data_IF_001837911551
#
_entry.id   IF_001837911551
#
_cell.length_a   1.000
_cell.length_b   1.000
_cell.length_c   1.000
_cell.angle_alpha   90.00
_cell.angle_beta   90.00
_cell.angle_gamma   90.00
#
_symmetry.space_group_name_H-M   'P 1'
#
loop_
_entity.id
_entity.type
_entity.pdbx_description
1 polymer ?
#
# COMPACT_ATOMS: atom_id res chain seq x y z
N UNK A 1 -12.62 -48.76 -39.02
CA UNK A 1 -11.75 -47.26 -39.11
C UNK A 1 -12.43 -46.85 -38.16
N UNK A 2 -11.99 -46.59 -37.02
CA UNK A 2 -12.79 -46.22 -35.75
C UNK A 2 -11.66 -45.22 -34.83
N UNK A 3 -12.06 -43.91 -35.37
CA UNK A 3 -10.74 -42.83 -34.86
C UNK A 3 -10.92 -42.64 -33.15
N UNK A 4 -10.48 -43.52 -32.15
CA UNK A 4 -10.41 -42.66 -30.97
C UNK A 4 -9.93 -41.68 -30.66
N UNK A 5 -11.05 -40.26 -30.49
CA UNK A 5 -10.17 -39.01 -30.68
C UNK A 5 -10.01 -39.01 -28.47
N UNK A 6 -8.23 -38.95 -28.58
CA UNK A 6 -7.52 -38.44 -26.85
C UNK A 6 -7.61 -37.23 -26.87
N UNK A 7 -8.49 -36.94 -25.70
CA UNK A 7 -8.54 -35.48 -24.95
C UNK A 7 -7.11 -35.65 -24.04
N UNK A 8 -6.40 -34.61 -24.37
CA UNK A 8 -4.80 -34.05 -23.73
C UNK A 8 -5.60 -33.37 -22.62
N UNK A 9 -5.72 -33.68 -21.41
CA UNK A 9 -5.80 -32.65 -19.96
C UNK A 9 -4.62 -31.86 -19.84
N UNK A 10 -4.63 -30.53 -20.15
CA UNK A 10 -3.57 -30.08 -19.88
C UNK A 10 -3.64 -29.18 -18.22
N UNK A 11 -2.88 -30.38 -17.66
CA UNK A 11 -2.99 -29.68 -16.12
C UNK A 11 -2.38 -28.60 -15.78
N UNK A 12 -3.01 -27.49 -15.44
CA UNK A 12 -2.80 -26.43 -14.72
C UNK A 12 -1.42 -26.93 -13.73
N UNK A 13 -0.35 -26.77 -13.98
CA UNK A 13 0.61 -26.69 -12.78
C UNK A 13 1.29 -25.51 -11.64
N UNK A 14 -0.07 -25.65 -11.06
CA UNK A 14 -0.07 -24.44 -9.44
C UNK A 14 1.28 -24.62 -9.01
N UNK A 15 2.15 -23.55 -9.09
CA UNK A 15 3.36 -24.12 -8.64
C UNK A 15 3.51 -23.84 -7.03
N UNK A 16 3.95 -24.71 -6.30
CA UNK A 16 3.53 -24.73 -4.61
C UNK A 16 4.32 -23.36 -4.10
N UNK A 17 3.30 -22.39 -3.67
CA UNK A 17 3.34 -21.42 -2.87
C UNK A 17 4.26 -22.24 -1.59
N UNK A 18 5.27 -22.15 -0.52
CA UNK A 18 5.47 -22.50 -0.01
C UNK A 18 4.55 -21.91 1.08
N UNK A 19 4.40 -22.79 1.80
CA UNK A 19 2.53 -22.23 2.36
C UNK A 19 2.78 -21.44 3.84
N UNK A 20 4.39 -20.59 3.75
CA UNK A 20 3.95 -19.49 4.83
C UNK A 20 4.78 -18.52 4.21
N UNK A 21 4.91 -18.03 2.77
CA UNK A 21 5.39 -17.13 2.37
C UNK A 21 5.21 -15.75 2.23
N UNK A 22 5.49 -14.52 2.33
CA UNK A 22 5.03 -13.42 2.41
C UNK A 22 5.40 -12.27 1.65
N UNK A 23 4.77 -12.07 0.18
CA UNK A 23 5.66 -12.24 -1.10
C UNK A 23 5.45 -10.48 -1.23
N UNK A 24 4.64 -9.81 -0.77
CA UNK A 24 4.81 -8.57 -1.14
C UNK A 24 3.96 -7.83 -0.04
N UNK A 25 4.12 -5.98 -0.15
CA UNK A 25 3.61 -5.76 1.45
C UNK A 25 2.49 -5.77 1.32
N UNK A 26 2.13 -6.33 2.99
CA UNK A 26 1.43 -6.74 3.93
C UNK A 26 0.80 -8.20 3.36
N UNK A 27 1.99 -9.49 2.74
CA UNK A 27 1.62 -10.59 2.38
C UNK A 27 0.61 -10.74 1.50
N UNK A 28 0.67 -11.93 0.89
CA UNK A 28 -0.33 -12.73 -0.47
C UNK A 28 -1.44 -11.50 -0.40
N UNK A 29 -1.78 -10.95 -1.50
CA UNK A 29 -2.86 -9.71 -1.80
C UNK A 29 -2.79 -8.83 -1.14
N UNK A 30 -2.05 -8.75 -0.14
CA UNK A 30 -1.89 -6.96 0.47
C UNK A 30 -2.77 -7.06 1.35
N UNK A 31 -3.01 -8.49 2.35
CA UNK A 31 -4.01 -8.56 2.85
C UNK A 31 -3.91 -8.53 4.75
N UNK A 32 -2.57 -8.39 4.83
CA UNK A 32 -1.91 -8.46 6.56
C UNK A 32 -1.97 -9.87 7.10
N UNK A 33 -2.50 -11.06 6.27
CA UNK A 33 -3.09 -12.12 6.99
C UNK A 33 -2.37 -13.25 6.67
N UNK A 34 -1.42 -13.79 7.75
CA UNK A 34 -0.75 -15.31 7.84
C UNK A 34 -1.71 -16.31 7.51
N UNK A 35 -1.90 -17.58 6.94
CA UNK A 35 -2.70 -18.94 6.85
C UNK A 35 -1.76 -19.46 8.02
N UNK A 36 -0.87 -19.15 8.13
CA UNK A 36 0.02 -20.26 8.95
C UNK A 36 -0.80 -20.91 10.32
N UNK A 37 -0.45 -21.71 10.27
CA UNK A 37 -1.06 -22.22 12.30
C UNK A 37 0.26 -22.28 12.95
N UNK A 38 1.15 -22.13 12.85
CA UNK A 38 2.71 -22.14 13.31
C UNK A 38 2.38 -21.11 14.38
N UNK A 39 2.82 -21.27 15.83
CA UNK A 39 2.90 -20.56 16.97
C UNK A 39 3.25 -19.04 17.02
N UNK A 40 2.52 -17.98 16.59
CA UNK A 40 3.28 -16.65 16.46
C UNK A 40 4.10 -16.07 18.03
N UNK A 41 4.93 -15.62 18.07
CA UNK A 41 4.97 -14.61 19.94
C UNK A 41 4.19 -13.93 20.20
N UNK A 42 4.03 -13.88 21.51
CA UNK A 42 2.87 -12.79 22.04
C UNK A 42 3.86 -11.52 23.29
N UNK A 43 5.15 -12.48 23.40
CA UNK A 43 5.79 -11.51 24.48
C UNK A 43 7.16 -11.28 23.65
N UNK A 44 7.56 -10.05 23.14
CA UNK A 44 8.81 -10.84 22.35
C UNK A 44 9.78 -8.54 22.73
N UNK A 45 11.07 -8.68 22.40
CA UNK A 45 11.99 -7.47 22.49
C UNK A 45 13.14 -7.71 22.29
N UNK A 46 14.17 -6.52 22.22
CA UNK A 46 15.66 -6.80 22.31
C UNK A 46 16.30 -8.14 23.01
N UNK A 47 15.52 -8.68 23.66
CA UNK A 47 15.65 -9.70 24.96
C UNK A 47 14.98 -10.55 24.93
N UNK A 48 13.97 -10.47 24.40
CA UNK A 48 13.28 -12.10 24.99
C UNK A 48 12.59 -12.31 23.27
N UNK A 49 12.75 -13.49 22.92
CA UNK A 49 12.21 -14.30 21.36
C UNK A 49 12.91 -13.32 20.09
N UNK A 50 14.25 -12.59 20.56
CA UNK A 50 14.80 -12.12 19.19
C UNK A 50 15.34 -13.28 18.62
N UNK A 51 15.36 -13.20 17.48
CA UNK A 51 16.55 -14.69 16.75
C UNK A 51 17.42 -13.88 16.70
N UNK A 52 17.31 -12.63 15.39
CA UNK A 52 18.22 -11.99 15.24
C UNK A 52 17.85 -10.51 14.41
N UNK A 53 19.16 -10.07 14.62
CA UNK A 53 18.57 -8.44 13.98
C UNK A 53 19.83 -8.02 12.97
N UNK A 54 19.60 -6.92 12.08
CA UNK A 54 20.88 -6.48 11.25
C UNK A 54 20.07 -5.04 10.96
N UNK A 55 21.26 -4.25 11.05
CA UNK A 55 21.29 -2.92 10.72
C UNK A 55 21.47 -2.37 8.92
N UNK A 56 20.88 -1.74 8.69
CA UNK A 56 20.71 -1.39 7.10
C UNK A 56 20.82 -0.31 6.81
N UNK A 57 20.55 0.98 7.42
CA UNK A 57 19.87 2.30 6.92
C UNK A 57 18.81 2.82 6.48
N UNK A 58 18.73 4.18 6.14
CA UNK A 58 17.25 4.68 6.41
C UNK A 58 16.60 3.83 5.78
N UNK A 59 14.86 3.74 6.00
CA UNK A 59 14.38 3.24 5.11
C UNK A 59 13.05 2.59 5.53
N UNK A 60 11.81 2.94 5.20
CA UNK A 60 10.27 2.16 5.80
C UNK A 60 9.68 1.36 5.03
N UNK A 61 10.43 0.96 3.84
CA UNK A 61 9.52 -0.39 2.70
C UNK A 61 9.56 -1.78 4.04
N UNK A 62 8.51 -2.24 3.77
CA UNK A 62 8.46 -3.44 4.48
C UNK A 62 9.05 -4.58 4.43
N UNK A 63 9.11 -5.76 4.98
CA UNK A 63 10.12 -6.74 4.86
C UNK A 63 9.05 -7.82 3.81
N UNK A 64 9.20 -8.13 2.93
CA UNK A 64 8.98 -9.85 2.36
C UNK A 64 9.76 -10.80 2.72
N UNK A 65 9.15 -11.52 2.78
CA UNK A 65 9.60 -13.42 3.12
C UNK A 65 8.97 -14.49 1.94
N UNK A 66 10.32 -14.50 0.83
CA UNK A 66 9.93 -15.97 0.20
C UNK A 66 11.07 -16.87 -0.04
N UNK A 67 10.48 -18.22 -0.25
CA UNK A 67 11.12 -19.38 -0.26
C UNK A 67 12.32 -19.36 0.87
N UNK A 68 12.24 -19.25 1.96
CA UNK A 68 13.12 -19.17 2.94
C UNK A 68 14.07 -17.55 3.11
N UNK A 69 14.38 -16.64 2.45
CA UNK A 69 14.68 -15.79 2.25
C UNK A 69 14.17 -14.16 3.14
N UNK A 70 14.44 -12.96 3.18
CA UNK A 70 13.71 -12.15 3.77
C UNK A 70 14.37 -11.13 2.72
N UNK A 71 13.70 -10.29 1.91
CA UNK A 71 14.01 -9.16 1.08
C UNK A 71 13.70 -7.70 1.74
N UNK A 72 13.97 -7.19 1.66
CA UNK A 72 13.68 -5.80 1.84
C UNK A 72 15.03 -4.38 1.47
N UNK A 73 14.26 -3.05 1.71
CA UNK A 73 15.20 -1.86 0.71
C UNK A 73 15.39 -0.82 1.78
N UNK A 74 16.89 -0.23 1.88
CA UNK A 74 17.44 0.80 2.12
C UNK A 74 17.69 1.80 1.88
N UNK A 75 18.70 2.87 2.38
CA UNK A 75 19.14 3.94 2.03
C UNK A 75 20.49 3.79 2.78
N UNK A 76 21.78 3.19 2.21
CA UNK A 76 22.85 2.99 3.04
C UNK A 76 24.11 4.01 3.07
N UNK A 77 23.90 5.12 1.96
CA UNK A 77 24.41 6.67 1.91
C UNK A 77 23.38 7.32 2.10
N UNK A 78 23.85 8.50 1.29
CA UNK A 78 22.89 9.63 0.83
C UNK A 78 22.65 9.81 -0.75
N UNK A 79 23.01 9.02 -1.16
CA UNK A 79 22.86 8.97 -2.94
C UNK A 79 23.14 7.28 -2.99
N UNK A 80 22.85 6.23 -2.17
CA UNK A 80 22.87 4.69 -1.97
C UNK A 80 21.74 4.28 -2.20
N UNK A 81 20.94 3.53 -2.86
CA UNK A 81 19.42 2.39 -2.76
C UNK A 81 20.14 1.36 -2.51
N UNK A 82 19.48 0.50 -1.65
CA UNK A 82 20.31 -0.57 -1.34
C UNK A 82 19.00 -1.63 -1.46
N UNK A 83 19.33 -2.84 -2.03
CA UNK A 83 18.07 -4.21 -1.70
C UNK A 83 19.34 -5.30 -1.54
N UNK A 84 18.49 -6.14 -0.45
CA UNK A 84 19.53 -6.91 0.51
C UNK A 84 18.51 -8.44 0.36
N UNK A 85 18.97 -9.47 0.28
CA UNK A 85 18.69 -10.73 0.95
C UNK A 85 18.77 -11.18 2.34
N UNK A 86 18.49 -11.89 2.87
CA UNK A 86 18.69 -12.13 4.16
C UNK A 86 18.35 -14.15 4.19
N UNK A 87 18.97 -14.92 4.98
CA UNK A 87 18.45 -16.20 5.18
C UNK A 87 17.23 -15.70 6.25
N UNK A 88 15.73 -16.19 6.17
CA UNK A 88 15.20 -15.63 7.05
C UNK A 88 15.21 -16.57 8.38
N UNK A 89 16.26 -17.76 8.56
CA UNK A 89 16.03 -18.32 9.82
C UNK A 89 17.61 -17.92 10.40
N UNK A 90 18.32 -17.24 9.85
CA UNK A 90 19.94 -16.62 10.70
C UNK A 90 19.96 -15.29 10.72
N UNK A 91 19.52 -14.57 9.91
CA UNK A 91 19.54 -13.17 9.32
C UNK A 91 20.66 -13.32 8.80
N UNK A 92 21.33 -14.32 8.31
CA UNK A 92 22.81 -13.97 7.18
C UNK A 92 22.67 -13.30 5.91
N UNK A 93 23.61 -12.61 5.80
CA UNK A 93 23.26 -11.85 4.55
C UNK A 93 23.62 -12.49 3.45
N UNK A 94 22.66 -12.80 2.18
CA UNK A 94 23.05 -13.87 1.07
C UNK A 94 23.24 -12.83 0.26
N UNK A 95 22.70 -11.69 -0.32
CA UNK A 95 23.36 -10.44 -1.21
C UNK A 95 22.83 -9.20 -0.98
N UNK A 96 23.76 -8.67 -1.29
CA UNK A 96 23.41 -6.96 -1.23
C UNK A 96 23.78 -6.46 -3.03
N UNK A 97 22.26 -5.31 -3.21
CA UNK A 97 22.48 -4.69 -4.79
C UNK A 97 22.71 -3.56 -4.35
N UNK A 98 23.50 -2.43 -4.77
CA UNK A 98 22.96 -0.89 -4.61
C UNK A 98 23.05 -0.86 -5.34
N UNK A 99 22.51 0.53 -5.49
CA UNK A 99 22.32 1.74 -6.94
C UNK A 99 22.22 3.04 -6.29
N UNK A 100 22.94 3.71 -7.34
CA UNK A 100 23.16 5.12 -7.66
C UNK A 100 21.86 5.60 -7.38
N UNK A 101 21.54 6.41 -6.56
CA UNK A 101 20.13 6.88 -6.24
C UNK A 101 19.73 7.96 -7.58
N UNK A 102 20.92 9.15 -8.18
CA UNK A 102 20.69 10.17 -8.98
C UNK A 102 20.34 11.35 -7.77
N UNK A 103 19.80 12.40 -8.47
CA UNK A 103 19.06 13.65 -7.45
C UNK A 103 17.82 13.10 -6.79
N UNK A 104 18.00 12.92 -5.57
CA UNK A 104 16.79 13.15 -4.75
C UNK A 104 15.90 14.05 -4.60
N UNK A 105 14.80 14.16 -5.27
CA UNK A 105 14.13 15.27 -4.25
C UNK A 105 13.76 15.43 -2.73
N UNK A 106 12.85 16.51 -2.48
CA UNK A 106 12.31 16.87 -1.26
C UNK A 106 11.07 15.92 -0.93
N UNK A 107 11.38 15.07 0.10
CA UNK A 107 10.29 14.43 0.90
C UNK A 107 10.26 14.65 2.23
N UNK A 108 9.04 14.64 2.65
CA UNK A 108 8.01 15.15 4.34
C UNK A 108 8.29 13.73 5.28
N UNK A 109 9.18 13.83 6.25
CA UNK A 109 8.85 12.78 7.13
C UNK A 109 7.35 12.50 7.52
N UNK A 110 7.14 10.95 7.95
CA UNK A 110 8.36 10.32 8.34
C UNK A 110 8.84 9.22 7.09
N UNK A 111 8.34 9.62 5.78
CA UNK A 111 8.71 9.20 4.45
C UNK A 111 10.07 8.59 4.33
N UNK A 112 10.48 8.04 3.47
CA UNK A 112 12.38 7.42 2.89
C UNK A 112 11.80 7.01 1.58
N UNK A 113 13.49 7.77 0.89
CA UNK A 113 13.51 7.30 -0.70
C UNK A 113 13.74 5.92 -0.50
N UNK A 114 13.75 5.24 0.44
CA UNK A 114 13.70 3.46 0.28
C UNK A 114 11.63 2.92 1.11
N UNK A 115 10.91 3.91 0.59
CA UNK A 115 9.70 3.24 1.21
C UNK A 115 9.08 2.38 0.28
N UNK A 116 9.11 2.50 -0.95
CA UNK A 116 8.59 0.97 -1.94
C UNK A 116 9.12 -0.04 -0.81
N UNK A 117 8.09 -0.78 -0.84
CA UNK A 117 7.92 -2.63 -0.70
C UNK A 117 8.81 -3.68 -1.74
N UNK A 118 9.01 -4.12 -1.71
CA UNK A 118 9.52 -5.21 -2.50
C UNK A 118 7.53 -6.40 -2.80
N UNK A 119 8.70 -6.59 -4.11
CA UNK A 119 7.50 -7.98 -4.48
C UNK A 119 8.23 -8.78 -5.13
N UNK A 120 7.59 -10.67 -4.60
CA UNK A 120 8.30 -11.77 -5.48
C UNK A 120 7.71 -12.59 -5.50
N UNK A 121 7.78 -13.50 -6.93
CA UNK A 121 7.22 -14.38 -7.65
C UNK A 121 8.41 -15.97 -7.07
N UNK A 122 8.69 -16.17 -6.22
CA UNK A 122 9.83 -16.73 -5.67
C UNK A 122 11.11 -16.79 -6.64
N UNK A 123 11.07 -16.20 -7.76
CA UNK A 123 12.10 -16.40 -8.70
C UNK A 123 12.79 -15.09 -8.98
N UNK A 124 12.57 -13.97 -8.81
CA UNK A 124 12.42 -12.56 -8.94
C UNK A 124 12.56 -11.95 -7.80
N UNK A 125 12.81 -10.47 -7.47
CA UNK A 125 12.20 -9.69 -6.36
C UNK A 125 12.38 -8.63 -7.56
N UNK A 126 11.32 -7.99 -7.31
CA UNK A 126 10.46 -6.40 -8.36
C UNK A 126 10.81 -5.16 -6.94
N UNK A 127 11.32 -4.46 -7.15
CA UNK A 127 11.30 -3.86 -6.61
C UNK A 127 11.61 -2.02 -7.43
N UNK A 128 11.04 -0.81 -6.18
CA UNK A 128 10.79 0.38 -7.46
C UNK A 128 11.50 1.36 -6.77
N UNK A 129 12.08 2.66 -7.27
CA UNK A 129 13.07 3.97 -6.36
C UNK A 129 12.35 4.52 -7.30
N UNK A 130 11.69 5.97 -6.82
CA UNK A 130 11.47 6.94 -7.71
C UNK A 130 12.09 7.58 -8.73
N UNK A 131 13.24 7.64 -8.48
CA UNK A 131 14.44 8.11 -9.44
C UNK A 131 14.94 7.17 -10.64
N UNK A 132 14.76 5.59 -10.33
CA UNK A 132 14.97 4.64 -10.89
C UNK A 132 14.15 4.01 -11.70
N UNK A 133 12.47 4.03 -11.96
CA UNK A 133 11.73 3.23 -11.96
C UNK A 133 11.72 1.94 -11.34
N UNK A 134 11.21 0.74 -12.13
CA UNK A 134 11.15 -0.41 -11.93
C UNK A 134 12.44 -1.15 -11.91
N UNK A 135 12.71 -2.04 -11.22
CA UNK A 135 13.95 -3.03 -11.33
C UNK A 135 13.69 -4.43 -10.87
N UNK A 136 14.06 -5.49 -11.86
CA UNK A 136 14.08 -6.84 -11.43
C UNK A 136 14.81 -7.34 -11.23
N UNK A 137 15.63 -8.07 -9.92
CA UNK A 137 16.46 -9.05 -9.36
C UNK A 137 16.85 -10.35 -9.55
N UNK A 138 17.36 -11.27 -9.90
CA UNK A 138 16.79 -12.73 -9.51
C UNK A 138 16.81 -12.95 -8.21
N UNK A 139 16.28 -13.59 -7.73
CA UNK A 139 15.78 -13.81 -5.98
C UNK A 139 17.12 -14.47 -5.35
N UNK A 140 17.83 -15.27 -5.99
CA UNK A 140 18.93 -15.65 -5.21
C UNK A 140 20.38 -15.42 -5.29
N UNK A 141 20.64 -14.91 -6.37
CA UNK A 141 21.96 -13.80 -6.82
C UNK A 141 21.94 -12.06 -6.84
N UNK A 142 20.51 -11.85 -6.68
CA UNK A 142 20.58 -10.80 -6.46
C UNK A 142 20.91 -9.94 -8.08
N UNK A 143 21.52 -10.33 -8.87
CA UNK A 143 21.51 -10.46 -10.60
C UNK A 143 20.93 -9.38 -11.09
N UNK A 144 20.90 -8.14 -11.51
CA UNK A 144 19.90 -7.68 -12.45
C UNK A 144 19.49 -8.20 -13.73
N UNK A 145 18.04 -8.38 -13.50
CA UNK A 145 17.32 -8.99 -14.99
C UNK A 145 17.05 -7.75 -15.71
N UNK A 146 16.28 -6.86 -15.16
CA UNK A 146 15.87 -5.54 -16.20
C UNK A 146 15.81 -4.66 -15.02
N UNK A 147 15.97 -3.55 -15.89
CA UNK A 147 15.12 -2.43 -15.61
C UNK A 147 14.57 -1.26 -16.22
N UNK A 148 13.69 -0.54 -15.65
CA UNK A 148 12.33 0.02 -16.26
C UNK A 148 12.27 1.58 -16.12
N UNK A 149 12.55 2.29 -16.61
CA UNK A 149 12.35 3.88 -16.05
C UNK A 149 10.87 3.92 -16.40
N UNK A 150 10.19 4.71 -14.96
CA UNK A 150 8.85 4.90 -15.64
C UNK A 150 9.03 6.52 -14.99
N UNK A 151 8.15 7.38 -15.32
CA UNK A 151 7.81 8.61 -15.12
C UNK A 151 7.93 9.25 -14.19
N UNK A 152 9.18 10.15 -13.24
CA UNK A 152 8.93 10.77 -11.85
C UNK A 152 7.86 11.19 -11.14
N UNK A 153 7.07 10.76 -10.20
CA UNK A 153 6.40 10.68 -9.32
C UNK A 153 6.37 12.43 -8.88
N UNK A 154 5.31 13.38 -8.89
CA UNK A 154 5.23 14.51 -8.19
C UNK A 154 3.99 15.27 -7.28
N UNK A 155 4.51 15.26 -6.67
CA UNK A 155 3.28 15.31 -5.31
C UNK A 155 3.03 16.79 -5.05
N UNK A 156 2.29 17.20 -4.97
CA UNK A 156 2.10 18.76 -4.76
C UNK A 156 2.57 19.41 -3.30
N UNK A 157 2.86 18.30 -1.93
CA UNK A 157 2.52 18.27 -0.78
C UNK A 157 4.18 18.08 -0.42
N UNK A 158 4.99 17.16 -1.42
CA UNK A 158 6.13 16.75 -1.36
C UNK A 158 6.22 14.95 0.10
N UNK A 159 5.17 14.73 0.00
CA UNK A 159 4.77 13.79 0.75
C UNK A 159 5.96 12.33 0.19
N UNK A 160 6.15 12.41 -1.08
CA UNK A 160 7.39 11.22 -1.63
C UNK A 160 6.58 9.81 -2.18
N UNK A 161 7.11 9.32 -3.04
CA UNK A 161 6.43 8.38 -3.26
C UNK A 161 6.85 7.12 -2.08
N UNK A 162 5.53 6.53 -2.38
CA UNK A 162 5.77 5.09 -1.68
C UNK A 162 4.77 3.81 -1.84
N UNK A 163 4.37 4.67 -3.12
CA UNK A 163 3.53 2.67 -3.27
C UNK A 163 4.52 2.03 -4.00
N UNK A 164 4.03 0.67 -3.67
CA UNK A 164 4.79 -0.52 -3.69
C UNK A 164 4.51 -1.77 -5.32
N UNK A 165 4.91 -2.24 -5.73
CA UNK A 165 4.55 -2.95 -7.03
C UNK A 165 3.77 -4.31 -6.12
N UNK A 166 3.39 -5.23 -7.19
CA UNK A 166 2.38 -6.53 -7.07
C UNK A 166 3.23 -7.20 -8.30
N UNK A 167 2.93 -8.53 -7.94
CA UNK A 167 3.30 -9.86 -8.84
C UNK A 167 1.94 -10.93 -8.82
N UNK A 168 1.24 -10.47 -10.24
CA UNK A 168 0.29 -11.67 -10.40
C UNK A 168 0.47 -12.31 -11.79
N UNK A 169 0.31 -13.86 -12.06
CA UNK A 169 0.36 -14.00 -13.53
C UNK A 169 1.17 -13.95 -13.75
N UNK A 170 2.46 -13.84 -13.80
CA UNK A 170 3.81 -12.76 -14.83
C UNK A 170 3.71 -11.81 -15.09
N UNK A 171 2.92 -10.83 -14.16
CA UNK A 171 2.75 -9.54 -14.31
C UNK A 171 3.11 -8.39 -13.15
N UNK A 172 4.34 -7.61 -13.26
CA UNK A 172 4.31 -6.69 -12.21
C UNK A 172 3.15 -5.28 -12.52
N UNK A 173 2.32 -5.37 -11.50
CA UNK A 173 1.36 -3.83 -11.45
C UNK A 173 2.01 -3.17 -10.42
N UNK A 174 2.07 -1.83 -11.13
CA UNK A 174 2.43 -0.55 -10.10
C UNK A 174 1.28 0.44 -10.09
N UNK A 175 0.83 1.04 -9.28
CA UNK A 175 -0.03 2.18 -9.23
C UNK A 175 1.12 3.24 -8.62
N UNK A 176 1.01 4.02 -9.53
CA UNK A 176 1.31 5.37 -9.71
C UNK A 176 0.16 6.42 -9.59
N UNK A 177 0.01 6.76 -8.60
CA UNK A 177 -1.18 7.77 -8.32
C UNK A 177 -0.23 9.12 -8.03
N UNK A 178 0.08 9.98 -8.13
CA UNK A 178 0.50 11.04 -8.37
C UNK A 178 -0.36 12.58 -8.83
N UNK A 179 0.41 13.77 -8.32
CA UNK A 179 -0.82 15.01 -8.88
C UNK A 179 -0.75 15.70 -10.13
N UNK A 180 -0.01 14.96 -10.48
CA UNK A 180 0.66 15.28 -12.19
C UNK A 180 0.22 14.34 -13.07
N UNK A 181 0.55 12.90 -13.41
CA UNK A 181 0.11 11.80 -14.23
C UNK A 181 -0.18 10.58 -13.59
N UNK A 182 -1.16 10.42 -12.35
CA UNK A 182 -1.77 9.25 -12.27
C UNK A 182 -1.79 8.26 -12.92
N UNK A 183 -1.06 6.86 -12.96
CA UNK A 183 -1.33 6.08 -14.15
C UNK A 183 -1.13 4.71 -13.53
N UNK A 184 -2.00 3.50 -13.90
CA UNK A 184 -1.32 2.08 -13.63
C UNK A 184 -0.56 1.25 -14.72
N UNK A 185 0.72 1.08 -14.10
CA UNK A 185 1.87 0.69 -15.37
C UNK A 185 1.03 -1.26 -14.81
N UNK A 186 1.30 -1.86 -15.90
CA UNK A 186 1.22 -3.73 -15.60
C UNK A 186 2.70 -3.83 -16.95
N UNK A 187 3.45 -4.58 -16.29
CA UNK A 187 4.90 -4.94 -16.93
C UNK A 187 5.15 -6.15 -16.64
N UNK A 188 5.60 -7.03 -18.15
CA UNK A 188 6.07 -8.60 -17.81
C UNK A 188 6.87 -8.60 -17.15
N UNK A 189 6.88 -9.96 -16.55
CA UNK A 189 7.88 -10.43 -15.12
C UNK A 189 8.95 -10.28 -15.37
N UNK A 190 9.05 -11.22 -16.77
CA UNK A 190 10.57 -11.62 -17.07
C UNK A 190 11.11 -10.92 -17.92
N UNK A 191 10.56 -10.31 -18.18
CA UNK A 191 11.34 -9.38 -19.37
C UNK A 191 11.24 -7.84 -19.17
N UNK A 192 10.49 -7.52 -17.99
CA UNK A 192 10.03 -5.67 -17.97
C UNK A 192 9.60 -4.89 -19.21
N UNK A 193 9.04 -5.77 -20.45
CA UNK A 193 8.55 -5.10 -21.01
C UNK A 193 6.46 -4.64 -20.94
N UNK A 194 6.51 -3.09 -21.29
CA UNK A 194 5.18 -2.45 -21.06
C UNK A 194 4.47 -3.32 -21.81
N UNK A 195 3.03 -3.85 -20.72
CA UNK A 195 2.06 -5.06 -21.34
C UNK A 195 0.63 -3.65 -22.02
N UNK A 196 0.67 -3.06 -20.76
CA UNK A 196 -0.34 -1.74 -20.91
C UNK A 196 0.10 -0.43 -20.08
N UNK A 197 -0.94 0.54 -20.31
CA UNK A 197 -1.22 1.15 -19.15
C UNK A 197 -2.39 1.89 -19.01
N UNK A 198 -2.90 1.98 -17.58
CA UNK A 198 -4.08 2.45 -17.68
C UNK A 198 -4.22 3.89 -17.14
N UNK A 199 -4.76 4.68 -18.06
CA UNK A 199 -4.81 6.43 -17.21
C UNK A 199 -6.11 6.49 -16.13
N UNK A 200 -5.11 7.45 -15.43
CA UNK A 200 -5.70 7.79 -14.11
C UNK A 200 -5.64 8.98 -13.59
N UNK A 201 -5.83 9.71 -14.99
CA UNK A 201 -5.71 11.40 -15.37
C UNK A 201 -7.21 11.72 -13.89
N UNK A 202 -8.16 11.67 -13.60
CA UNK A 202 -8.93 11.27 -12.52
C UNK A 202 -8.59 11.51 -11.12
N UNK A 203 -7.32 10.52 -10.76
CA UNK A 203 -7.32 10.40 -9.58
C UNK A 203 -5.96 11.90 -9.26
N UNK A 204 -5.44 11.67 -7.83
CA UNK A 204 -4.89 12.44 -7.16
C UNK A 204 -3.88 11.90 -6.39
N UNK A 205 -2.54 12.24 -5.98
CA UNK A 205 -1.78 11.87 -5.04
C UNK A 205 -2.23 10.82 -3.71
N UNK A 206 -2.50 9.52 -4.08
CA UNK A 206 -2.24 8.42 -3.41
C UNK A 206 -1.48 7.51 -3.75
N UNK A 207 -1.70 6.33 -2.80
CA UNK A 207 -0.72 5.26 -1.87
C UNK A 207 -0.97 3.98 -1.88
N UNK A 208 -2.36 3.60 -2.37
CA UNK A 208 -2.95 2.02 -2.52
C UNK A 208 -2.23 1.02 -3.44
N UNK A 209 -1.79 0.17 -2.83
CA UNK A 209 -1.41 -1.27 -3.88
C UNK A 209 -2.39 -1.59 -4.28
N UNK A 210 -2.45 -2.18 -5.40
CA UNK A 210 -3.28 -2.80 -6.46
C UNK A 210 -3.29 -3.87 -5.52
N UNK A 211 -4.84 -4.72 -5.79
CA UNK A 211 -5.24 -5.90 -5.13
C UNK A 211 -5.48 -6.49 -6.46
N UNK A 212 -5.76 -7.78 -6.47
CA UNK A 212 -6.41 -8.86 -7.21
C UNK A 212 -7.67 -8.88 -6.52
N UNK A 213 -8.91 -9.23 -7.27
CA UNK A 213 -10.09 -9.37 -6.83
C UNK A 213 -10.82 -9.85 -7.87
N UNK A 214 -11.34 -11.69 -7.44
CA UNK A 214 -12.01 -12.65 -8.06
C UNK A 214 -13.45 -12.27 -7.30
N UNK A 215 -14.38 -12.29 -8.07
CA UNK A 215 -15.83 -11.99 -7.84
C UNK A 215 -16.54 -12.18 -9.37
N UNK A 216 -17.71 -13.49 -9.27
CA UNK A 216 -18.64 -13.30 -10.26
C UNK A 216 -18.05 -14.50 -11.70
N UNK A 217 -17.14 -14.75 -11.27
CA UNK A 217 -16.33 -15.48 -12.34
C UNK A 217 -15.56 -14.71 -13.08
N UNK A 218 -14.99 -13.78 -12.65
CA UNK A 218 -14.32 -12.13 -13.35
C UNK A 218 -13.21 -12.01 -12.29
N UNK A 219 -11.52 -11.99 -12.97
CA UNK A 219 -10.35 -11.45 -11.85
C UNK A 219 -10.11 -10.28 -12.24
N UNK A 220 -10.12 -9.16 -11.42
CA UNK A 220 -9.55 -7.85 -11.58
C UNK A 220 -8.68 -7.46 -10.60
N UNK A 221 -8.02 -6.27 -11.44
CA UNK A 221 -6.46 -5.68 -10.69
C UNK A 221 -7.76 -4.63 -10.07
N UNK A 222 -7.70 -4.11 -9.00
CA UNK A 222 -8.80 -3.61 -7.90
C UNK A 222 -7.52 -2.42 -7.57
N UNK A 223 -7.82 -1.21 -7.72
CA UNK A 223 -7.08 -0.21 -7.08
C UNK A 223 -7.93 1.03 -6.56
N UNK A 224 -7.58 1.47 -5.27
CA UNK A 224 -8.59 2.32 -4.48
C UNK A 224 -7.85 3.75 -5.15
N UNK A 225 -8.52 4.89 -5.63
CA UNK A 225 -8.01 6.35 -5.95
C UNK A 225 -8.86 7.19 -5.19
N UNK A 226 -8.18 8.26 -5.58
CA UNK A 226 -9.37 9.27 -5.13
C UNK A 226 -10.32 9.40 -5.22
N UNK A 227 -11.82 9.58 -4.95
CA UNK A 227 -13.13 9.12 -5.14
C UNK A 227 -13.49 7.68 -5.26
N UNK A 228 -12.89 7.22 -6.02
CA UNK A 228 -13.04 6.09 -6.95
C UNK A 228 -12.28 4.65 -6.39
N UNK A 229 -13.23 3.72 -6.42
CA UNK A 229 -12.75 2.39 -6.20
C UNK A 229 -13.01 1.66 -7.47
N UNK A 230 -11.67 1.31 -8.55
CA UNK A 230 -11.91 0.84 -9.86
C UNK A 230 -11.41 -0.64 -10.11
N UNK A 231 -11.92 -1.52 -10.74
CA UNK A 231 -11.56 -2.45 -11.28
C UNK A 231 -11.18 -2.45 -12.67
N UNK A 232 -9.50 -3.10 -13.03
CA UNK A 232 -8.98 -3.03 -14.15
C UNK A 232 -9.43 -4.44 -14.96
N UNK A 233 -9.01 -4.78 -16.10
CA UNK A 233 -8.73 -6.29 -16.52
C UNK A 233 -7.37 -6.43 -16.43
N UNK A 234 -6.69 -7.80 -16.20
CA UNK A 234 -5.49 -7.53 -15.83
C UNK A 234 -4.52 -8.15 -17.43
N UNK A 235 -5.64 -8.23 -18.28
CA UNK A 235 -4.79 -8.89 -19.54
C UNK A 235 -4.43 -7.47 -20.70
N UNK A 236 -6.10 -6.38 -20.76
CA UNK A 236 -5.54 -5.30 -20.99
C UNK A 236 -5.92 -4.15 -20.69
N UNK A 237 -5.79 -3.58 -19.35
CA UNK A 237 -5.87 -2.65 -18.58
C UNK A 237 -7.00 -1.81 -18.85
N UNK A 238 -8.29 -2.27 -19.53
CA UNK A 238 -9.55 -1.49 -19.50
C UNK A 238 -10.20 -1.63 -18.17
N UNK A 239 -10.41 -0.80 -17.76
CA UNK A 239 -11.31 0.16 -17.01
C UNK A 239 -12.59 -0.56 -17.57
N UNK A 240 -13.21 -1.52 -16.05
CA UNK A 240 -14.29 -2.48 -16.09
C UNK A 240 -15.40 -2.04 -14.95
N UNK A 241 -14.99 -1.38 -14.41
CA UNK A 241 -16.21 -1.18 -13.29
C UNK A 241 -15.22 0.03 -12.52
N UNK A 242 -16.21 0.90 -11.87
CA UNK A 242 -15.84 2.15 -10.83
C UNK A 242 -16.77 2.44 -9.98
N UNK A 243 -16.55 2.80 -9.04
CA UNK A 243 -17.32 2.59 -7.32
C UNK A 243 -17.04 3.75 -7.10
N UNK A 244 -17.94 5.36 -7.80
CA UNK A 244 -17.83 6.43 -6.93
C UNK A 244 -18.03 6.74 -5.17
N UNK A 245 -17.18 5.93 -4.63
CA UNK A 245 -17.36 5.89 -3.15
C UNK A 245 -16.60 6.05 -2.10
N UNK A 246 -14.95 6.31 -2.77
CA UNK A 246 -14.05 6.86 -1.65
C UNK A 246 -14.00 8.20 -1.81
N UNK A 247 -12.73 8.50 -0.92
CA UNK A 247 -12.87 9.82 -0.37
C UNK A 247 -11.56 10.44 -1.19
N UNK A 248 -11.23 11.52 -0.99
CA UNK A 248 -10.33 12.72 -1.98
C UNK A 248 -8.66 12.22 -1.73
N UNK A 249 -8.29 11.75 -0.59
CA UNK A 249 -6.96 11.33 -0.45
C UNK A 249 -7.34 9.39 -0.07
N UNK A 250 -6.56 9.17 -0.73
CA UNK A 250 -6.75 7.28 -0.53
C UNK A 250 -5.05 6.92 -0.41
N UNK A 251 -4.58 6.46 0.47
CA UNK A 251 -3.35 5.83 1.08
C UNK A 251 -3.46 4.47 1.38
N UNK A 252 -4.75 4.14 2.01
CA UNK A 252 -5.14 2.75 2.44
C UNK A 252 -5.16 2.01 1.19
N UNK A 253 -4.41 0.61 1.50
CA UNK A 253 -4.69 -0.50 0.21
C UNK A 253 -6.27 -1.44 0.36
N UNK A 254 -6.81 -1.31 -0.68
CA UNK A 254 -8.16 -2.23 -0.12
C UNK A 254 -7.87 -3.77 0.31
N UNK A 255 -8.86 -4.69 0.88
CA UNK A 255 -8.67 -5.70 1.63
C UNK A 255 -9.47 -6.77 0.52
N UNK A 256 -9.58 -7.26 0.23
CA UNK A 256 -10.03 -9.03 -0.71
C UNK A 256 -10.21 -10.01 -0.10
N UNK A 257 -11.33 -9.96 0.68
CA UNK A 257 -11.92 -11.50 1.06
C UNK A 257 -13.48 -11.79 0.56
N UNK A 258 -13.51 -12.85 -0.04
CA UNK A 258 -14.49 -13.85 -0.58
C UNK A 258 -14.97 -12.99 -1.86
N UNK A 259 -14.62 -12.31 -2.91
CA UNK A 259 -15.30 -11.50 -3.58
C UNK A 259 -15.66 -10.02 -3.02
N UNK A 260 -15.16 -9.67 -1.90
CA UNK A 260 -15.95 -8.37 -1.20
C UNK A 260 -14.39 -7.87 -0.95
N UNK A 261 -14.30 -6.31 -1.35
CA UNK A 261 -13.21 -5.30 -0.93
C UNK A 261 -14.11 -4.64 0.00
N UNK A 262 -13.34 -4.57 0.77
CA UNK A 262 -12.74 -3.48 2.05
C UNK A 262 -12.14 -2.65 2.13
N UNK A 263 -12.62 -1.54 2.78
CA UNK A 263 -12.05 -0.33 2.64
C UNK A 263 -11.91 0.63 3.85
N UNK A 264 -10.98 1.35 4.43
CA UNK A 264 -11.33 2.34 5.26
C UNK A 264 -10.22 3.93 4.74
N UNK A 265 -10.75 4.47 5.21
CA UNK A 265 -9.95 6.14 5.18
C UNK A 265 -10.64 7.34 5.81
N UNK A 266 -9.87 8.19 6.51
CA UNK A 266 -9.84 9.41 6.44
C UNK A 266 -9.42 10.44 5.70
N UNK A 267 -10.14 11.49 5.14
CA UNK A 267 -9.52 12.32 4.70
C UNK A 267 -10.06 14.06 5.06
N UNK A 268 -8.73 14.65 5.35
CA UNK A 268 -9.14 15.72 5.67
C UNK A 268 -9.64 16.83 4.97
N UNK A 269 -10.49 17.86 5.79
CA UNK A 269 -11.62 18.90 4.87
C UNK A 269 -12.92 17.88 5.45
N UNK A 270 -13.62 18.72 4.83
CA UNK A 270 -15.67 18.93 4.88
C UNK A 270 -15.27 17.84 3.47
N UNK A 271 -16.98 17.36 3.92
CA UNK A 271 -17.56 16.65 2.61
C UNK A 271 -17.53 17.43 0.97
N UNK A 272 -17.57 18.84 1.32
CA UNK A 272 -17.37 19.72 0.46
C UNK A 272 -16.38 20.69 0.17
N UNK A 273 -15.29 20.49 0.85
CA UNK A 273 -13.87 21.13 0.96
C UNK A 273 -13.10 20.16 0.21
N UNK A 274 -12.65 20.94 -1.33
CA UNK A 274 -12.01 20.29 -2.41
C UNK A 274 -10.47 20.63 -1.96
N UNK A 275 -9.04 20.63 -3.09
CA UNK A 275 -7.53 21.07 -3.27
C UNK A 275 -7.10 22.30 -2.16
N UNK A 276 -8.34 23.52 -2.84
CA UNK A 276 -8.38 24.76 -2.48
C UNK A 276 -6.94 24.73 -1.22
N UNK A 277 -7.86 24.31 -0.20
CA UNK A 277 -7.19 24.79 1.57
C UNK A 277 -5.66 24.33 1.30
N UNK A 278 -5.40 23.05 1.17
CA UNK A 278 -4.41 22.62 0.93
C UNK A 278 -3.18 23.01 -0.26
N UNK A 279 -4.03 23.72 -0.93
CA UNK A 279 -3.21 24.56 -2.05
C UNK A 279 -2.69 25.89 -1.43
N UNK A 280 -3.63 26.48 -0.80
CA UNK A 280 -3.45 28.14 -0.06
C UNK A 280 -2.48 27.63 1.06
N UNK A 281 -2.38 26.64 1.79
CA UNK A 281 -1.76 26.99 2.98
C UNK A 281 -0.03 27.00 2.14
N UNK A 282 -0.10 25.73 1.24
CA UNK A 282 1.24 25.40 1.01
C UNK A 282 1.89 25.88 -0.25
N UNK A 283 1.46 26.63 -1.07
CA UNK A 283 1.86 26.93 -2.22
C UNK A 283 1.75 28.56 -1.88
N UNK A 284 0.74 28.83 -1.61
CA UNK A 284 0.80 30.31 -1.69
C UNK A 284 1.91 31.42 -0.61
N UNK A 285 2.85 31.14 -1.22
CA UNK A 285 4.12 32.13 -0.77
C UNK A 285 3.67 33.33 -0.02
N UNK A 286 3.51 34.09 -0.43
CA UNK A 286 2.88 35.77 -0.13
C UNK A 286 1.85 35.65 0.86
N UNK A 287 1.33 34.61 0.97
CA UNK A 287 -0.18 34.25 1.36
C UNK A 287 -1.13 35.57 1.09
N UNK A 288 -1.32 35.82 -0.20
CA UNK A 288 -2.14 36.88 -0.93
C UNK A 288 -3.44 35.97 -1.22
N UNK A 289 -3.90 34.67 -0.45
CA UNK A 289 -4.97 33.72 -1.09
C UNK A 289 -4.80 33.70 -2.75
N UNK A 290 -3.96 33.74 -3.27
CA UNK A 290 -3.72 33.05 -4.70
C UNK A 290 -2.86 32.61 -4.86
N UNK A 291 -2.92 31.46 -6.08
CA UNK A 291 -1.90 31.00 -6.75
C UNK A 291 -1.00 31.45 -8.36
N UNK A 292 -0.11 32.46 -8.52
CA UNK A 292 0.37 32.59 -9.53
C UNK A 292 1.53 31.64 -10.31
N UNK A 293 1.30 31.18 -11.22
CA UNK A 293 2.76 30.25 -12.21
C UNK A 293 3.71 30.11 -11.50
N UNK A 294 4.24 31.10 -10.41
CA UNK A 294 5.76 31.17 -10.25
C UNK A 294 5.51 30.57 -8.80
N UNK A 295 4.46 30.39 -8.16
CA UNK A 295 4.06 29.95 -7.12
C UNK A 295 4.28 28.26 -6.81
N UNK A 296 3.63 27.83 -8.59
CA UNK A 296 3.41 26.37 -8.48
C UNK A 296 5.05 25.28 -9.14
N UNK A 297 5.09 24.57 -8.81
CA UNK A 297 6.09 23.89 -9.57
C UNK A 297 5.91 23.87 -11.35
N UNK A 298 6.99 24.08 -11.95
CA UNK A 298 6.84 24.22 -13.46
C UNK A 298 6.38 22.94 -14.27
N UNK A 299 6.70 21.86 -13.82
CA UNK A 299 6.13 20.75 -14.54
C UNK A 299 4.49 20.70 -14.49
N UNK A 300 3.94 21.55 -13.07
CA UNK A 300 2.48 21.79 -13.30
C UNK A 300 1.29 22.71 -13.81
N UNK A 301 2.70 23.46 -15.00
CA UNK A 301 2.23 24.33 -15.78
C UNK A 301 1.19 24.16 -16.67
N UNK A 302 0.70 22.86 -17.27
CA UNK A 302 -0.19 23.20 -18.02
C UNK A 302 -1.62 22.13 -17.15
N UNK A 303 -1.52 22.31 -16.22
CA UNK A 303 -2.23 21.72 -14.80
C UNK A 303 -3.14 22.97 -14.66
N UNK A 304 -2.04 24.25 -14.15
CA UNK A 304 -2.09 25.31 -13.98
C UNK A 304 -3.12 26.40 -14.93
N UNK A 305 -2.95 26.04 -16.07
CA UNK A 305 -3.16 26.66 -17.45
C UNK A 305 -4.40 26.17 -17.52
N UNK A 306 -4.77 24.54 -17.40
CA UNK A 306 -6.45 24.44 -17.32
C UNK A 306 -7.07 24.65 -15.88
N UNK A 307 -6.56 25.28 -15.06
CA UNK A 307 -7.05 25.48 -14.09
C UNK A 307 -7.69 27.13 -13.64
N UNK A 308 -6.51 27.88 -14.36
CA UNK A 308 -6.80 29.30 -15.23
C UNK A 308 -7.62 29.81 -15.83
N UNK A 309 -9.26 29.60 -15.47
CA UNK A 309 -10.53 29.41 -16.42
C UNK A 309 -10.63 30.80 -17.28
N UNK A 310 -10.12 31.74 -16.79
CA UNK A 310 -10.39 33.17 -17.12
C UNK A 310 -8.70 33.56 -17.47
N UNK A 311 -7.90 33.06 -17.83
CA UNK A 311 -6.65 33.03 -18.20
C UNK A 311 -6.02 35.08 -17.57
N UNK A 312 -5.90 34.86 -17.08
CA UNK A 312 -5.66 36.24 -16.04
C UNK A 312 -3.89 35.54 -15.06
N UNK A 313 -3.45 34.61 -15.56
CA UNK A 313 -2.41 33.97 -15.19
C UNK A 313 -2.30 34.09 -13.31
N UNK A 314 -3.47 33.37 -12.55
CA UNK A 314 -3.71 33.18 -11.55
C UNK A 314 -4.70 32.79 -10.77
N UNK A 315 -4.73 31.51 -10.02
CA UNK A 315 -5.97 30.94 -9.49
C UNK A 315 -6.49 31.66 -8.52
N UNK A 316 -7.52 31.98 -8.60
CA UNK A 316 -7.94 33.10 -7.17
C UNK A 316 -9.59 32.39 -6.99
N UNK A 317 -10.35 32.55 -5.76
CA UNK A 317 -11.28 32.08 -5.35
C UNK A 317 -12.56 32.05 -6.58
N UNK A 318 -13.23 30.82 -6.57
CA UNK A 318 -14.07 30.32 -8.01
C UNK A 318 -13.14 29.12 -8.77
N UNK A 319 -12.03 29.43 -8.67
CA UNK A 319 -10.89 28.54 -9.86
C UNK A 319 -10.11 27.59 -8.70
N UNK A 320 -9.80 27.89 -7.45
CA UNK A 320 -9.46 27.34 -6.63
C UNK A 320 -9.88 26.03 -6.24
N UNK A 321 -11.56 25.72 -5.99
CA UNK A 321 -12.32 25.25 -5.89
C UNK A 321 -11.89 23.96 -6.78
N UNK A 322 -11.62 23.90 -7.66
CA UNK A 322 -11.57 22.57 -9.07
C UNK A 322 -10.50 23.19 -9.49
N UNK A 323 -9.20 23.84 -8.88
CA UNK A 323 -8.24 23.63 -9.57
C UNK A 323 -7.15 22.41 -9.17
N UNK A 324 -6.52 21.75 -9.88
CA UNK A 324 -5.72 21.12 -9.92
C UNK A 324 -6.61 19.29 -10.09
N UNK A 325 -7.77 19.28 -9.62
CA UNK A 325 -8.71 18.05 -10.20
C UNK A 325 -9.54 18.58 -11.12
N UNK A 326 -9.74 16.75 -11.69
CA UNK A 326 -10.81 15.92 -12.80
C UNK A 326 -12.18 16.55 -12.78
N UNK A 327 -12.62 17.48 -13.87
CA UNK A 327 -14.12 17.32 -13.80
C UNK A 327 -14.86 16.13 -13.12
N UNK A 328 -14.12 15.14 -13.45
CA UNK A 328 -15.24 13.83 -13.50
C UNK A 328 -14.75 13.25 -11.68
N UNK A 329 -14.21 14.28 -10.89
CA UNK A 329 -13.73 13.43 -9.21
C UNK A 329 -13.53 14.45 -9.20
N UNK A 330 -14.20 15.35 -8.01
CA UNK A 330 -14.56 16.41 -7.60
C UNK A 330 -15.48 15.73 -5.78
N UNK A 331 -14.35 14.88 -5.28
CA UNK A 331 -15.21 14.22 -4.25
C UNK A 331 -14.10 15.70 -2.77
N UNK A 332 -14.93 15.19 -1.72
CA UNK A 332 -14.35 16.09 -0.68
C UNK A 332 -13.82 15.34 0.39
N UNK A 333 -13.12 15.54 1.60
CA UNK A 333 -13.19 15.68 2.59
C UNK A 333 -14.20 14.33 3.44
N UNK A 334 -13.79 13.36 4.66
CA UNK A 334 -14.61 12.49 5.21
C UNK A 334 -13.79 11.68 6.00
N UNK A 335 -15.24 10.62 6.49
CA UNK A 335 -14.70 9.38 7.02
C UNK A 335 -15.69 8.13 6.36
N UNK A 336 -14.79 7.02 6.02
CA UNK A 336 -15.83 6.03 5.51
C UNK A 336 -14.83 4.38 5.64
N UNK A 337 -15.75 3.57 5.85
CA UNK A 337 -15.70 2.08 6.18
C UNK A 337 -16.41 1.12 5.58
N UNK A 338 -15.82 0.70 4.35
CA UNK A 338 -17.07 0.42 3.23
C UNK A 338 -17.02 -1.57 3.11
N UNK A 339 -17.75 -1.85 2.53
CA UNK A 339 -17.78 -2.87 2.07
C UNK A 339 -18.14 -3.24 0.73
N UNK A 340 -17.47 -3.30 -0.56
CA UNK A 340 -17.76 -3.25 -1.79
C UNK A 340 -17.45 -4.61 -2.82
N UNK A 341 -18.65 -5.24 -2.67
CA UNK A 341 -18.92 -6.46 -3.97
C UNK A 341 -17.71 -6.36 -5.26
N UNK A 342 -17.02 -6.91 -5.28
CA UNK A 342 -16.08 -6.79 -6.40
C UNK A 342 -16.92 -7.47 -7.59
N UNK A 343 -16.60 -7.82 -8.91
CA UNK A 343 -16.89 -7.99 -10.39
C UNK A 343 -18.30 -7.49 -10.88
N UNK A 344 -17.92 -6.53 -11.52
CA UNK A 344 -18.86 -5.76 -11.92
C UNK A 344 -18.54 -5.14 -13.54
N UNK A 345 -19.68 -4.39 -14.17
CA UNK A 345 -19.45 -3.45 -15.40
C UNK A 345 -20.05 -2.20 -14.99
N UNK A 346 -19.26 -0.96 -15.86
CA UNK A 346 -19.65 0.40 -15.64
C UNK A 346 -19.76 1.11 -14.01
N UNK A 347 -20.76 1.68 -14.27
CA UNK A 347 -21.16 1.91 -12.84
C UNK A 347 -21.53 1.37 -11.96
N UNK A 348 -21.06 0.92 -10.85
CA UNK A 348 -21.03 0.18 -9.79
C UNK A 348 -21.81 0.87 -8.63
N UNK A 349 -21.47 1.91 -7.76
CA UNK A 349 -21.62 2.42 -6.99
C UNK A 349 -22.77 2.23 -6.15
N UNK A 350 -24.29 1.86 -6.54
CA UNK A 350 -25.77 1.84 -6.35
C UNK A 350 -25.70 0.45 -6.27
N UNK A 351 -25.17 -0.66 -6.77
CA UNK A 351 -25.25 -1.91 -7.07
C UNK A 351 -24.18 -2.83 -6.05
N UNK A 352 -22.99 -2.20 -5.83
CA UNK A 352 -22.04 -3.33 -5.38
C UNK A 352 -21.75 -2.58 -3.88
N UNK A 353 -21.98 -1.08 -3.72
CA UNK A 353 -21.78 -1.05 -1.96
C UNK A 353 -22.83 -1.99 -0.81
N UNK A 354 -21.85 -2.75 -0.67
CA UNK A 354 -22.66 -3.55 0.28
C UNK A 354 -23.63 -2.89 1.55
N UNK A 355 -22.82 -1.63 2.04
CA UNK A 355 -22.52 -1.53 3.19
C UNK A 355 -21.13 -0.11 3.69
N UNK A 356 -21.57 1.13 4.17
CA UNK A 356 -20.73 2.07 4.32
C UNK A 356 -21.10 2.56 5.52
N UNK A 357 -20.01 2.88 6.53
CA UNK A 357 -19.74 3.49 8.28
C UNK A 357 -19.37 4.33 7.89
N UNK A 358 -20.20 5.36 8.43
CA UNK A 358 -19.31 7.06 8.96
C UNK A 358 -19.07 7.05 10.47
N UNK A 359 -17.44 6.68 10.34
CA UNK A 359 -17.22 6.65 12.04
C UNK A 359 -16.02 7.31 11.68
N UNK A 360 -15.22 7.64 13.40
CA UNK A 360 -14.60 8.37 13.72
C UNK A 360 -12.83 7.95 13.73
N UNK A 361 -13.03 6.25 13.89
CA UNK A 361 -11.84 5.99 13.89
C UNK A 361 -11.08 5.18 12.66
N UNK A 362 -11.39 5.99 11.57
CA UNK A 362 -10.45 5.44 10.28
C UNK A 362 -9.40 6.33 10.39
N UNK A 363 -8.20 5.68 9.72
CA UNK A 363 -6.81 6.61 9.16
C UNK A 363 -7.09 6.95 8.13
N UNK A 364 -6.17 7.88 7.89
CA UNK A 364 -5.75 8.55 6.50
C UNK A 364 -4.72 7.87 5.79
N UNK A 365 -3.81 6.75 6.49
CA UNK A 365 -2.69 6.53 6.60
C UNK A 365 -2.38 4.55 6.22
N UNK A 366 -3.40 4.21 7.79
CA UNK A 366 -3.40 2.93 7.45
C UNK A 366 -4.70 1.95 6.70
N UNK A 367 -4.06 0.50 6.45
CA UNK A 367 -5.15 0.25 5.47
C UNK A 367 -6.05 -1.14 6.49
N UNK A 368 -6.81 -1.22 6.51
CA UNK A 368 -8.10 -2.03 7.80
C UNK A 368 -7.70 -3.61 7.57
N UNK A 369 -7.52 -4.42 8.49
CA UNK A 369 -7.38 -5.55 8.74
C UNK A 369 -8.42 -6.83 8.20
N UNK A 370 -8.82 -7.50 7.95
CA UNK A 370 -9.77 -8.54 7.59
C UNK A 370 -9.62 -9.90 8.43
N UNK A 371 -9.87 -10.47 8.90
CA UNK A 371 -9.63 -11.62 9.94
C UNK A 371 -10.92 -12.47 10.40
N UNK A 372 -11.16 -13.49 9.41
CA UNK A 372 -12.38 -14.07 9.48
C UNK A 372 -13.58 -13.41 9.58
N UNK A 373 -14.63 -13.34 10.21
CA UNK A 373 -15.77 -12.41 9.96
C UNK A 373 -15.56 -11.09 11.08
N UNK A 374 -13.87 -10.19 11.09
CA UNK A 374 -13.87 -9.32 12.04
C UNK A 374 -13.07 -8.43 10.94
N UNK A 375 -13.58 -7.26 10.77
CA UNK A 375 -13.04 -6.04 10.00
C UNK A 375 -12.18 -5.15 11.35
N UNK A 376 -10.72 -4.98 11.51
CA UNK A 376 -9.99 -4.11 12.42
C UNK A 376 -9.59 -3.10 11.75
N UNK A 377 -9.52 -1.75 12.35
CA UNK A 377 -9.29 -0.34 12.10
C UNK A 377 -8.27 -0.03 13.75
N UNK A 378 -7.38 1.25 12.98
CA UNK A 378 -6.52 1.89 14.17
C UNK A 378 -6.18 3.01 13.29
N UNK A 379 -5.84 4.66 14.23
CA UNK A 379 -5.70 5.75 14.05
C UNK A 379 -4.52 6.33 15.32
N UNK A 380 -4.28 7.56 14.80
CA UNK A 380 -3.48 7.88 15.58
C UNK A 380 -3.96 7.96 17.23
N UNK A 381 -3.08 8.11 17.63
CA UNK A 381 -3.49 8.00 19.39
C UNK A 381 -3.80 6.27 19.67
N UNK A 382 -3.84 5.35 18.71
CA UNK A 382 -4.04 4.00 19.00
C UNK A 382 -5.54 3.60 19.24
N UNK A 383 -6.30 4.83 19.46
CA UNK A 383 -7.66 4.79 18.94
C UNK A 383 -7.84 3.75 17.59
N UNK A 384 -9.34 2.36 17.96
CA UNK A 384 -9.49 1.57 17.14
C UNK A 384 -10.84 1.81 17.41
N UNK A 385 -11.44 0.84 16.40
CA UNK A 385 -12.87 0.17 16.15
C UNK A 385 -12.94 -1.19 15.69
N UNK A 386 -13.70 -2.06 15.60
CA UNK A 386 -13.90 -3.28 14.84
C UNK A 386 -15.43 -3.39 14.47
N UNK A 387 -15.26 -4.48 13.52
CA UNK A 387 -16.91 -4.00 13.02
C UNK A 387 -17.04 -5.78 12.45
N UNK A 388 -18.17 -6.00 12.32
CA UNK A 388 -18.94 -7.56 11.88
C UNK A 388 -18.30 -7.08 9.99
N UNK A 389 -17.66 -8.11 9.16
CA UNK A 389 -17.45 -7.61 8.00
C UNK A 389 -18.48 -8.06 7.12
N UNK A 390 -20.12 -8.80 7.50
CA UNK A 390 -21.12 -9.12 6.56
C UNK A 390 -21.96 -8.00 6.87
N UNK A 391 -22.14 -7.42 8.09
CA UNK A 391 -22.92 -6.53 8.52
C UNK A 391 -22.26 -5.47 8.64
N UNK A 392 -21.41 -5.03 8.68
CA UNK A 392 -21.19 -3.73 9.37
C UNK A 392 -20.94 -3.44 10.58
N UNK A 393 -21.90 -4.25 11.61
CA UNK A 393 -22.32 -3.84 12.75
C UNK A 393 -20.68 -3.68 13.92
N UNK A 394 -20.88 -3.16 14.67
CA UNK A 394 -19.54 -2.42 15.21
C UNK A 394 -18.95 -3.53 16.28
N UNK A 395 -18.46 -4.05 16.60
CA UNK A 395 -18.14 -5.55 17.64
C UNK A 395 -17.94 -4.30 19.08
N UNK A 396 -16.98 -3.16 18.50
CA UNK A 396 -16.77 -2.00 19.76
C UNK A 396 -15.92 -1.19 18.72
N UNK A 397 -16.02 -0.04 19.06
CA UNK A 397 -15.80 1.55 18.66
C UNK A 397 -14.94 2.51 19.60
N UNK A 398 -14.06 3.61 19.21
CA UNK A 398 -13.48 4.30 19.93
C UNK A 398 -13.01 3.82 20.70
N UNK A 399 -11.99 2.66 21.23
CA UNK A 399 -11.36 2.13 21.98
C UNK A 399 -10.19 2.35 22.20
N UNK A 400 -9.05 2.66 23.02
CA UNK A 400 -7.90 2.87 22.64
C UNK A 400 -6.97 1.61 23.15
N UNK A 401 -5.82 1.27 22.60
CA UNK A 401 -5.15 -0.06 22.13
C UNK A 401 -3.80 0.36 23.53
N UNK A 402 -4.20 1.11 24.36
CA UNK A 402 -3.19 1.54 25.32
C UNK A 402 -1.72 1.72 25.26
N UNK A 403 -1.62 2.36 23.60
CA UNK A 403 -0.02 2.71 22.98
C UNK A 403 -0.62 3.92 22.61
N UNK A 404 0.12 5.13 22.99
CA UNK A 404 -0.51 6.47 22.30
C UNK A 404 0.70 6.57 21.24
N UNK A 405 0.48 7.14 20.51
CA UNK A 405 1.55 7.31 19.25
C UNK A 405 0.89 7.58 18.00
N UNK A 406 1.96 8.19 17.26
CA UNK A 406 1.02 8.07 15.36
C UNK A 406 1.53 6.15 15.17
N UNK A 407 0.62 5.95 13.89
CA UNK A 407 0.47 4.81 13.27
C UNK A 407 0.39 5.10 11.83
N UNK A 408 1.40 4.62 10.94
CA UNK A 408 1.51 4.21 9.72
C UNK A 408 1.61 2.60 9.24
N UNK A 409 2.64 2.11 10.16
CA UNK A 409 2.43 0.54 10.13
C UNK A 409 0.77 -0.09 9.69
N UNK A 410 0.28 -0.72 9.09
CA UNK A 410 -0.75 -1.49 8.84
C UNK A 410 -1.00 -2.81 9.99
N UNK A 411 -2.11 -3.39 10.69
CA UNK A 411 -2.02 -4.25 11.12
C UNK A 411 -1.38 -5.77 10.26
N UNK A 412 -1.40 -6.70 10.95
CA UNK A 412 -1.03 -7.57 10.68
C UNK A 412 -1.49 -8.64 11.64
N UNK A 413 -1.96 -10.27 10.98
CA UNK A 413 -2.65 -10.88 11.75
C UNK A 413 -2.20 -12.58 11.29
N UNK A 414 -2.58 -13.24 12.42
CA UNK A 414 -1.92 -14.64 12.49
C UNK A 414 -2.38 -15.48 13.40
N UNK A 415 -2.19 -16.87 13.72
CA UNK A 415 -2.22 -17.43 14.93
C UNK A 415 -3.29 -16.68 15.80
N UNK A 416 -4.50 -16.32 16.09
CA UNK A 416 -5.33 -15.64 16.42
C UNK A 416 -5.10 -14.34 16.91
N UNK A 417 -3.83 -13.52 16.55
CA UNK A 417 -3.27 -12.54 17.01
C UNK A 417 -3.66 -11.07 16.11
N UNK A 418 -3.77 -9.90 16.76
CA UNK A 418 -3.49 -9.06 15.25
C UNK A 418 -2.07 -7.96 16.33
N UNK A 419 -1.15 -7.63 15.23
CA UNK A 419 0.05 -6.75 15.94
C UNK A 419 -0.53 -6.16 15.47
N UNK A 420 -0.18 -4.70 16.09
CA UNK A 420 -0.62 -2.93 15.97
C UNK A 420 0.82 -2.28 16.04
N UNK A 421 1.52 -1.84 14.97
CA UNK A 421 2.81 -1.16 15.46
C UNK A 421 2.79 0.14 15.52
N UNK A 422 3.07 0.55 16.15
CA UNK A 422 3.18 2.19 16.43
C UNK A 422 4.39 2.81 15.62
N UNK A 423 4.53 3.99 15.57
CA UNK A 423 5.80 4.80 15.01
C UNK A 423 6.69 4.81 16.08
N UNK A 424 6.15 4.86 17.17
CA UNK A 424 7.14 4.84 18.45
C UNK A 424 8.17 3.71 19.01
N UNK A 425 7.84 2.32 18.45
CA UNK A 425 8.74 1.18 18.03
C UNK A 425 7.84 0.24 19.01
N UNK A 426 6.79 0.45 19.71
CA UNK A 426 5.94 -0.42 20.92
C UNK A 426 5.05 -0.84 19.19
N UNK A 427 4.78 -2.48 19.61
CA UNK A 427 4.07 -3.40 18.55
C UNK A 427 2.88 -3.82 19.98
N UNK A 428 1.48 -3.36 19.58
CA UNK A 428 0.78 -4.34 20.77
C UNK A 428 0.12 -5.51 20.16
N UNK A 429 0.03 -6.52 20.95
CA UNK A 429 -0.83 -7.44 20.57
C UNK A 429 -1.84 -8.21 21.19
N UNK A 430 -3.00 -8.02 20.16
CA UNK A 430 -4.21 -8.22 20.61
C UNK A 430 -4.39 -9.30 20.31
N UNK A 431 -5.49 -10.03 21.07
CA UNK A 431 -6.45 -11.10 20.38
C UNK A 431 -7.34 -11.18 19.47
N UNK A 432 -7.39 -11.55 18.39
CA UNK A 432 -8.30 -11.63 17.37
C UNK A 432 -9.72 -12.09 18.27
N UNK A 433 -11.01 -10.90 17.72
CA UNK A 433 -12.13 -11.76 18.69
C UNK A 433 -13.45 -10.06 18.40
N UNK A 434 -14.66 -10.25 18.79
CA UNK A 434 -15.28 -9.56 18.61
C UNK A 434 -15.23 -8.59 20.20
N UNK A 435 -14.22 -8.77 21.24
CA UNK A 435 -13.87 -7.64 22.36
C UNK A 435 -12.39 -7.43 22.20
N UNK A 436 -12.05 -6.21 22.28
CA UNK A 436 -11.04 -5.95 22.44
C UNK A 436 -10.49 -6.29 23.56
N UNK A 437 -8.97 -7.13 23.36
CA UNK A 437 -8.27 -7.78 24.48
C UNK A 437 -6.84 -8.10 24.25
N UNK A 438 -6.20 -7.14 25.30
CA UNK A 438 -5.20 -6.71 24.49
C UNK A 438 -4.03 -7.51 25.56
N UNK A 439 -3.01 -8.82 24.64
CA UNK A 439 -2.35 -9.93 25.09
C UNK A 439 -0.71 -9.30 25.68
N UNK A 440 -0.38 -7.78 24.96
CA UNK A 440 1.03 -7.68 25.23
C UNK A 440 1.48 -5.80 24.54
N UNK A 441 2.49 -5.76 25.33
CA UNK A 441 3.42 -4.25 24.43
C UNK A 441 4.41 -4.95 24.71
N UNK A 442 5.19 -4.79 23.28
CA UNK A 442 6.26 -5.45 22.81
C UNK A 442 7.24 -3.79 22.52
N UNK A 443 8.24 -3.41 22.67
CA UNK A 443 9.67 -2.31 22.52
C UNK A 443 10.63 -2.94 21.50
N UNK A 444 10.70 -2.77 20.48
CA UNK A 444 11.48 -2.82 19.14
C UNK A 444 12.71 -2.40 19.43
N UNK A 445 12.91 -1.10 20.27
CA UNK A 445 13.95 -0.41 20.70
C UNK A 445 14.50 1.21 19.39
N UNK A 446 13.46 1.10 18.99
CA UNK A 446 13.34 2.34 17.20
C UNK A 446 11.95 2.47 16.86
N UNK A 447 11.99 3.62 15.94
CA UNK A 447 10.89 4.04 15.09
C UNK A 447 10.19 2.73 14.49
N UNK A 448 9.06 2.40 13.92
CA UNK A 448 8.85 1.90 13.21
C UNK A 448 7.34 2.32 12.49
N UNK A 449 7.85 2.85 10.94
CA UNK A 449 6.86 2.87 9.80
C UNK A 449 6.56 2.18 9.17
N UNK A 450 7.15 0.96 9.19
CA UNK A 450 6.91 -0.37 7.93
C UNK A 450 6.19 -1.66 8.62
N UNK A 451 5.47 -1.98 7.61
CA UNK A 451 4.25 -2.93 7.97
C UNK A 451 5.26 -4.54 8.53
N UNK A 452 5.05 -4.88 9.57
CA UNK A 452 5.87 -6.05 9.81
C UNK A 452 4.99 -7.31 8.68
N UNK A 453 6.39 -8.22 8.41
CA UNK A 453 5.76 -9.23 7.49
C UNK A 453 5.82 -10.77 8.58
N UNK A 454 4.89 -11.41 8.11
CA UNK A 454 4.34 -12.92 9.13
C UNK A 454 5.22 -14.18 8.24
N UNK A 455 6.02 -14.54 8.89
CA UNK A 455 6.38 -16.22 8.21
C UNK A 455 7.13 -17.17 9.21
N UNK A 456 6.82 -18.24 8.50
CA UNK A 456 7.47 -19.51 9.53
C UNK A 456 7.50 -19.35 10.63
N UNK A 457 6.01 -19.17 11.77
CA UNK A 457 5.73 -18.77 12.97
C UNK A 457 6.66 -17.65 13.81
N UNK A 458 7.21 -16.24 12.62
CA UNK A 458 8.06 -15.26 12.77
C UNK A 458 7.77 -13.98 12.65
N UNK A 459 7.90 -13.49 13.14
CA UNK A 459 7.47 -11.75 12.96
C UNK A 459 9.01 -10.88 12.35
N UNK A 460 8.74 -10.07 11.15
CA UNK A 460 10.00 -9.47 10.60
C UNK A 460 9.19 -7.67 10.98
N UNK A 461 10.26 -7.30 11.44
CA UNK A 461 9.82 -6.10 11.91
C UNK A 461 10.77 -5.04 11.40
N UNK A 462 10.60 -4.28 10.73
CA UNK A 462 11.41 -3.16 9.74
C UNK A 462 11.61 -1.98 10.81
N UNK A 463 12.45 -1.46 11.43
CA UNK A 463 12.83 -0.51 12.31
C UNK A 463 12.96 0.51 11.23
N UNK A 464 13.46 2.15 11.33
CA UNK A 464 14.06 2.95 10.92
C UNK A 464 15.62 2.53 10.16
N UNK A 465 16.38 1.99 11.02
CA UNK A 465 17.81 1.66 10.68
C UNK A 465 17.90 0.25 10.53
N UNK A 466 17.06 -0.63 11.50
CA UNK A 466 17.39 -2.13 11.15
C UNK A 466 16.00 -2.84 11.33
N UNK A 467 16.22 -3.92 10.74
CA UNK A 467 15.43 -5.38 10.46
C UNK A 467 15.85 -6.12 11.84
N UNK A 468 14.49 -6.28 12.29
CA UNK A 468 14.17 -7.62 13.68
C UNK A 468 13.69 -8.53 12.90
N UNK A 469 14.24 -9.98 13.65
CA UNK A 469 13.35 -10.87 13.35
C UNK A 469 12.60 -11.45 14.57
N UNK A 470 11.32 -12.13 14.84
CA UNK A 470 11.57 -12.53 16.17
C UNK A 470 10.50 -14.07 16.18
N UNK A 471 10.51 -14.72 17.18
CA UNK A 471 10.26 -15.80 17.30
C UNK A 471 9.97 -16.89 18.52
N UNK A 472 8.89 -17.96 18.41
CA UNK A 472 9.51 -18.66 19.40
C UNK A 472 10.45 -19.62 19.45
N UNK A 473 10.61 -20.10 17.53
CA UNK A 473 11.61 -21.11 17.96
C UNK A 473 12.69 -20.53 16.82
#
# INVERSE_FOLDING_TARGET
MTYRLGILLIGLIAMPAFAEDWPQFRGVNASGVSTSKKKLPTEFSLDTNLRWSVKLGDGVGCPIVVGGKVFTTAMTAERTFSVFAFEAATGKKLWQRDFESGKLPRITPPNSHASSTPVSDGKQVYVYFSTLGLIALEAMSGEEKWKRSLPSPSYLMDWGAASSPIVHDGTVYFNQDDDLSPVLFAVDAKSGAMKWTADRSDMLGGYAVPVICEANGQTDVVVSGSGFLKGYDPATGAERWASNSTLRTMMASPIVQDGIIYLSSQSYGDEKRTLKFALLEWLDTNQDGKLTKAEIPKEFGSRFDASDKNGDGVIAEGELDTAFQSAKNQVGGGNTIQAVRGGGRGDVTKTHVLWNINNKSPSNIVSPIVVGEQLFIVKKGGLSSSFDTKTGKSHWELSRIRNIGDYYASPVAGDGKIYVTGENGFIVVLEQGPKLNILATNDVGESCVATPAIADGRIYVRGRESLFCFGLE
#
